data_IF_242368212015
#
_entry.id   IF_242368212015
#
_cell.length_a   1.000
_cell.length_b   1.000
_cell.length_c   1.000
_cell.angle_alpha   90.00
_cell.angle_beta   90.00
_cell.angle_gamma   90.00
#
_symmetry.space_group_name_H-M   'P 1'
#
loop_
_entity.id
_entity.type
_entity.pdbx_description
1 polymer ?
#
# COMPACT_ATOMS: atom_id res chain seq x y z
N UNK A 1 20.40 9.70 -11.60
CA UNK A 1 18.49 9.02 -10.93
C UNK A 1 18.77 7.91 -10.02
N UNK A 2 17.80 8.19 -9.40
CA UNK A 2 17.39 6.82 -8.51
C UNK A 2 17.19 5.84 -8.94
N UNK A 3 17.96 4.85 -8.72
CA UNK A 3 17.74 3.38 -9.02
C UNK A 3 17.01 2.58 -8.47
N UNK A 4 16.19 2.79 -7.13
CA UNK A 4 15.61 2.35 -5.83
C UNK A 4 14.29 2.61 -6.79
N UNK A 5 12.85 1.52 -6.16
CA UNK A 5 11.77 1.55 -5.90
C UNK A 5 11.03 1.36 -7.97
N UNK A 6 11.65 0.50 -8.46
CA UNK A 6 11.29 0.17 -9.85
C UNK A 6 10.95 -0.97 -10.27
N UNK A 7 9.53 -0.66 -10.56
CA UNK A 7 8.80 -2.06 -11.61
C UNK A 7 9.22 -2.44 -12.84
N UNK A 8 9.91 -3.42 -12.59
CA UNK A 8 10.82 -4.04 -14.02
C UNK A 8 9.96 -4.69 -15.02
N UNK A 9 9.28 -5.33 -14.28
CA UNK A 9 8.14 -6.43 -14.60
C UNK A 9 6.85 -6.68 -14.31
N UNK A 10 5.84 -5.77 -14.43
CA UNK A 10 4.12 -5.84 -14.21
C UNK A 10 3.69 -7.40 -13.97
N UNK A 11 4.11 -8.55 -14.08
CA UNK A 11 3.70 -9.71 -14.01
C UNK A 11 4.17 -10.54 -12.72
N UNK A 12 5.16 -9.97 -12.01
CA UNK A 12 5.99 -10.28 -10.69
C UNK A 12 5.54 -9.68 -9.63
N UNK A 13 5.55 -10.43 -9.21
CA UNK A 13 5.00 -9.89 -6.85
C UNK A 13 5.98 -8.92 -6.83
N UNK A 14 5.80 -7.88 -5.94
CA UNK A 14 6.80 -7.33 -5.27
C UNK A 14 6.27 -6.32 -4.28
N UNK A 15 7.11 -6.53 -3.17
CA UNK A 15 6.61 -6.49 -1.58
C UNK A 15 6.97 -4.88 -1.65
N UNK A 16 6.00 -4.10 -1.31
CA UNK A 16 5.85 -2.29 -1.12
C UNK A 16 6.15 -2.21 0.43
N UNK A 17 6.59 -1.09 0.90
CA UNK A 17 6.31 -0.86 2.41
C UNK A 17 6.06 0.58 1.65
N UNK A 18 4.95 1.33 2.32
CA UNK A 18 4.32 2.95 2.34
C UNK A 18 4.89 3.15 4.11
N UNK A 19 5.38 4.40 4.40
CA UNK A 19 5.39 5.27 5.24
C UNK A 19 5.01 6.58 5.62
N UNK A 20 4.29 6.64 6.26
CA UNK A 20 3.60 8.26 6.20
C UNK A 20 4.41 9.33 6.35
N UNK A 21 4.79 10.17 5.76
CA UNK A 21 5.68 11.52 6.02
C UNK A 21 5.83 11.87 7.41
N UNK A 22 7.02 11.87 7.87
CA UNK A 22 6.93 11.78 9.57
C UNK A 22 6.94 10.97 10.12
N UNK A 23 6.59 9.76 9.97
CA UNK A 23 6.40 9.07 10.75
C UNK A 23 5.35 9.38 11.64
N UNK A 24 4.06 9.98 11.53
CA UNK A 24 2.94 10.20 11.79
C UNK A 24 1.83 8.88 11.93
N UNK A 25 1.67 8.85 13.50
CA UNK A 25 0.40 7.37 13.46
C UNK A 25 -0.49 7.44 13.01
N UNK A 26 -0.81 8.17 11.60
CA UNK A 26 -1.75 8.25 11.40
C UNK A 26 -2.96 7.23 11.01
N UNK A 27 -2.44 5.83 11.24
CA UNK A 27 -3.01 4.48 10.95
C UNK A 27 -4.16 4.13 12.29
N UNK A 28 -3.10 5.09 13.46
CA UNK A 28 -4.46 4.93 15.11
C UNK A 28 -5.74 5.13 14.74
N UNK A 29 -6.13 6.11 13.89
CA UNK A 29 -7.64 6.55 13.51
C UNK A 29 -8.11 5.74 12.57
N UNK A 30 -9.04 5.27 12.74
CA UNK A 30 -9.90 4.02 12.39
C UNK A 30 -10.48 4.60 10.82
N UNK A 31 -11.39 5.25 10.77
CA UNK A 31 -11.55 6.55 9.81
C UNK A 31 -10.27 6.72 8.64
N UNK A 32 -8.62 6.77 9.58
CA UNK A 32 -7.61 6.56 7.99
C UNK A 32 -7.55 5.51 7.60
N UNK A 33 -7.96 4.30 8.50
CA UNK A 33 -7.67 2.65 7.86
C UNK A 33 -8.88 2.78 6.92
N UNK A 34 -10.35 2.72 7.22
CA UNK A 34 -11.21 2.73 6.63
C UNK A 34 -10.95 3.19 5.08
N UNK A 35 -10.69 4.62 5.02
CA UNK A 35 -10.44 5.45 3.49
C UNK A 35 -9.39 4.55 2.73
N UNK A 36 -8.02 4.30 3.80
CA UNK A 36 -7.27 3.57 2.69
C UNK A 36 -7.78 1.75 2.40
N UNK A 37 -8.56 1.38 3.27
CA UNK A 37 -9.10 -0.40 2.37
C UNK A 37 -10.05 0.28 1.46
N UNK A 38 -10.98 1.12 1.74
CA UNK A 38 -12.10 1.17 0.90
C UNK A 38 -10.99 1.59 -0.58
N UNK A 39 -10.21 2.35 -0.81
CA UNK A 39 -9.27 2.71 -1.92
C UNK A 39 -8.44 1.52 -2.18
N UNK A 40 -7.80 0.60 -1.68
CA UNK A 40 -7.53 -0.21 -2.58
C UNK A 40 -8.61 -1.39 -2.94
N UNK A 41 -9.91 -1.67 -2.33
CA UNK A 41 -11.07 -2.41 -2.93
C UNK A 41 -11.20 -1.81 -4.14
N UNK A 42 -11.15 -0.57 -4.10
CA UNK A 42 -11.85 0.34 -5.61
C UNK A 42 -10.34 -0.13 -6.86
N UNK A 43 -8.99 0.05 -6.15
CA UNK A 43 -8.01 -0.31 -7.24
C UNK A 43 -8.05 -1.88 -7.69
N UNK A 44 -8.32 -2.86 -6.64
CA UNK A 44 -8.70 -4.52 -7.34
C UNK A 44 -9.71 -4.26 -8.00
N UNK A 45 -11.07 -3.65 -7.89
CA UNK A 45 -12.20 -3.90 -8.73
C UNK A 45 -12.02 -3.38 -10.01
N UNK A 46 -11.20 -1.60 -10.11
CA UNK A 46 -11.92 -0.80 -11.13
C UNK A 46 -10.09 -0.67 -11.67
N UNK A 47 -8.95 -0.83 -11.24
CA UNK A 47 -7.92 -0.97 -11.64
C UNK A 47 -6.96 -2.31 -11.94
N UNK A 48 -7.62 -3.37 -11.57
CA UNK A 48 -6.71 -4.75 -12.00
C UNK A 48 -6.02 -4.88 -10.73
N UNK A 49 -5.94 -4.00 -9.67
CA UNK A 49 -4.32 -4.47 -8.77
C UNK A 49 -4.39 -5.39 -7.89
N UNK A 50 -4.01 -6.68 -8.26
CA UNK A 50 -4.23 -7.80 -7.34
C UNK A 50 -2.94 -7.93 -6.44
N UNK A 51 -3.70 -8.13 -5.17
CA UNK A 51 -3.47 -7.98 -3.58
C UNK A 51 -3.52 -9.13 -3.16
N UNK A 52 -1.96 -10.12 -3.04
CA UNK A 52 -1.53 -11.14 -2.70
C UNK A 52 -1.66 -11.07 -0.55
N UNK A 53 -1.66 -10.01 -0.16
CA UNK A 53 -1.47 -9.61 1.47
C UNK A 53 -1.17 -8.45 1.69
N UNK A 54 -1.32 -7.76 2.88
CA UNK A 54 -1.32 -6.31 3.21
C UNK A 54 -1.47 -6.45 4.95
N UNK A 55 -0.90 -5.72 5.62
CA UNK A 55 -0.97 -5.42 6.99
C UNK A 55 -0.94 -3.63 7.58
N UNK A 56 -1.35 -3.31 7.89
CA UNK A 56 -1.56 -1.85 8.20
C UNK A 56 -0.67 -1.94 9.73
N UNK A 57 -0.10 -1.14 9.94
CA UNK A 57 1.09 -0.55 11.13
C UNK A 57 0.73 0.76 11.37
N UNK A 58 0.94 1.53 12.53
CA UNK A 58 0.36 3.23 13.12
C UNK A 58 0.87 4.03 12.03
N UNK A 59 1.65 3.52 11.56
CA UNK A 59 2.68 4.91 10.53
C UNK A 59 3.29 4.18 9.13
N UNK A 60 2.82 3.27 8.86
CA UNK A 60 3.43 1.98 7.79
C UNK A 60 2.07 1.17 6.86
N UNK A 61 2.31 0.92 5.90
CA UNK A 61 2.12 -0.57 5.70
C UNK A 61 2.53 -0.92 4.35
N UNK A 62 2.77 -2.38 4.94
CA UNK A 62 3.44 -3.32 4.01
C UNK A 62 2.26 -4.41 3.03
N UNK A 63 2.28 -3.89 1.76
CA UNK A 63 1.92 -4.68 0.85
C UNK A 63 2.07 -5.77 -0.03
N UNK A 64 1.78 -6.85 -0.42
CA UNK A 64 2.34 -7.64 -1.66
C UNK A 64 1.29 -8.00 -2.44
N UNK A 65 1.96 -6.69 -4.22
CA UNK A 65 1.49 -6.76 -4.78
C UNK A 65 1.75 -7.34 -5.97
#
# INVERSE_FOLDING_TARGET
>A
MPTGYQIKDQSAAYFLTLRVVFWIDLFTRQSCRDILIDSLKFCQSEKGLEIFAWVIMSNHIHILV
#
